data_IF_186644594655
#
_entry.id   IF_186644594655
#
_cell.length_a   1.000
_cell.length_b   1.000
_cell.length_c   1.000
_cell.angle_alpha   90.00
_cell.angle_beta   90.00
_cell.angle_gamma   90.00
#
_symmetry.space_group_name_H-M   'P 1'
#
loop_
_entity.id
_entity.type
_entity.pdbx_description
1 polymer ?
#
# COMPACT_ATOMS: atom_id res chain seq x y z
N UNK A 1 -11.11 -7.48 13.20
CA UNK A 1 -10.78 -6.31 12.20
C UNK A 1 -10.58 -4.79 12.82
N UNK A 2 -9.59 -4.33 12.25
CA UNK A 2 -8.86 -3.20 12.88
C UNK A 2 -9.42 -1.95 11.95
N UNK A 3 -9.46 -0.54 12.53
CA UNK A 3 -9.85 0.69 11.95
C UNK A 3 -9.43 1.84 12.21
N UNK A 4 -9.11 2.54 11.66
CA UNK A 4 -8.25 3.91 12.12
C UNK A 4 -8.36 5.12 11.45
N UNK A 5 -9.01 5.83 11.58
CA UNK A 5 -9.28 7.49 11.17
C UNK A 5 -7.94 8.38 10.54
N UNK A 6 -6.93 7.58 10.71
CA UNK A 6 -5.40 8.63 10.26
C UNK A 6 -4.84 7.67 9.17
N UNK A 7 -3.86 8.80 8.65
CA UNK A 7 -3.24 7.54 7.46
C UNK A 7 -2.06 7.65 8.20
N UNK A 8 -1.59 8.24 9.61
CA UNK A 8 -0.47 7.33 10.45
C UNK A 8 -0.48 6.16 10.58
N UNK A 9 -1.37 5.81 10.49
CA UNK A 9 -1.45 3.99 10.59
C UNK A 9 -1.13 3.38 9.36
N UNK A 10 -0.66 3.73 8.25
CA UNK A 10 -0.15 3.71 6.94
C UNK A 10 1.55 3.46 7.00
N UNK A 11 1.89 4.26 8.37
CA UNK A 11 3.15 4.10 8.07
C UNK A 11 4.39 3.11 8.11
N UNK A 12 3.70 2.22 8.40
CA UNK A 12 4.26 0.67 8.51
C UNK A 12 4.82 0.64 7.18
N UNK A 13 4.02 0.63 6.43
CA UNK A 13 3.26 0.47 4.97
C UNK A 13 4.06 0.92 4.29
N UNK A 14 4.68 2.54 4.30
CA UNK A 14 5.37 3.76 3.85
C UNK A 14 6.43 3.09 4.04
N UNK A 15 7.05 2.84 5.60
CA UNK A 15 8.14 2.18 5.39
C UNK A 15 8.55 1.22 4.78
N UNK A 16 7.96 -0.07 5.16
CA UNK A 16 8.47 -1.14 4.30
C UNK A 16 8.34 -1.26 2.76
N UNK A 17 7.88 -0.70 1.86
CA UNK A 17 7.59 -0.27 0.07
C UNK A 17 8.91 0.19 0.18
N UNK A 18 10.02 1.42 1.00
CA UNK A 18 11.14 2.12 0.72
C UNK A 18 11.99 0.97 1.14
N UNK A 19 11.77 -0.02 2.53
CA UNK A 19 13.04 -0.64 2.61
C UNK A 19 13.46 -2.10 2.31
N UNK A 20 12.05 -2.09 1.51
CA UNK A 20 12.12 -3.26 0.54
C UNK A 20 12.39 -2.80 -0.88
N UNK A 21 12.85 -2.31 -1.26
CA UNK A 21 12.65 -1.87 -2.52
C UNK A 21 11.68 -1.86 -3.80
N UNK A 22 10.61 -1.98 -3.34
CA UNK A 22 9.24 -2.40 -3.69
C UNK A 22 8.50 -1.12 -4.51
N UNK A 23 8.79 -0.07 -4.50
CA UNK A 23 7.77 1.05 -4.96
C UNK A 23 7.16 0.85 -6.18
N UNK A 24 7.85 0.22 -6.95
CA UNK A 24 7.21 0.49 -8.67
C UNK A 24 5.82 -0.98 -8.36
N UNK A 25 6.29 -1.78 -8.01
CA UNK A 25 5.21 -2.98 -7.53
C UNK A 25 3.58 -2.49 -6.95
N UNK A 26 4.95 -1.74 -5.96
CA UNK A 26 3.21 -1.54 -4.85
C UNK A 26 2.81 -0.50 -5.32
N UNK A 27 3.49 0.33 -6.74
CA UNK A 27 2.41 1.38 -7.27
C UNK A 27 1.54 0.60 -8.22
N UNK A 28 2.00 -0.17 -8.62
CA UNK A 28 1.33 -0.81 -9.94
C UNK A 28 -0.11 -1.47 -9.20
N UNK A 29 -0.13 -2.05 -8.06
CA UNK A 29 -0.94 -2.74 -7.66
C UNK A 29 -1.84 -1.88 -6.98
N UNK A 30 -1.56 -0.89 -6.10
CA UNK A 30 -2.27 -0.07 -5.20
C UNK A 30 -3.03 1.11 -6.29
N UNK A 31 -2.38 1.47 -7.72
CA UNK A 31 -3.52 1.81 -8.67
C UNK A 31 -4.59 1.31 -9.56
N UNK A 32 -4.06 -0.54 -9.63
CA UNK A 32 -5.05 -1.37 -9.87
C UNK A 32 -6.47 -1.33 -8.49
N UNK A 33 -6.26 -1.22 -7.59
CA UNK A 33 -7.02 -1.47 -6.38
C UNK A 33 -7.69 0.14 -6.39
N UNK A 34 -7.87 1.23 -7.07
CA UNK A 34 -8.31 2.45 -7.18
C UNK A 34 -10.16 2.33 -7.33
N UNK A 35 -11.33 2.30 -6.54
CA UNK A 35 -12.39 1.96 -7.02
C UNK A 35 -12.89 3.01 -6.59
N UNK A 36 -13.37 4.36 -7.04
CA UNK A 36 -14.21 5.60 -6.44
C UNK A 36 -12.98 6.67 -6.07
N UNK A 37 -13.67 6.51 -4.72
CA UNK A 37 -12.92 7.23 -3.53
C UNK A 37 -12.63 6.27 -2.67
N UNK A 38 -12.34 5.10 -3.33
CA UNK A 38 -11.72 4.06 -2.08
C UNK A 38 -10.50 3.43 -2.64
N UNK A 39 -9.48 3.26 -2.22
CA UNK A 39 -8.63 2.12 -2.11
C UNK A 39 -8.53 0.70 -1.51
N UNK A 40 -8.54 0.04 -2.14
CA UNK A 40 -8.88 -1.65 -1.72
C UNK A 40 -7.21 -2.12 -2.43
N UNK A 41 -6.03 -2.97 -1.08
CA UNK A 41 -5.21 -3.79 -1.70
C UNK A 41 -5.26 -5.02 -0.81
N UNK A 42 -4.45 -6.07 -1.25
CA UNK A 42 -4.29 -7.44 -0.36
C UNK A 42 -3.12 -7.88 -0.57
N UNK A 43 -2.56 -7.95 0.95
CA UNK A 43 -1.15 -8.49 1.19
C UNK A 43 -1.17 -9.84 1.57
N UNK A 44 -0.56 -10.81 1.16
CA UNK A 44 0.13 -12.31 2.33
C UNK A 44 0.17 -12.59 3.36
N UNK A 45 -1.03 -12.64 4.42
CA UNK A 45 -0.92 -13.19 5.76
C UNK A 45 0.63 -13.41 6.53
N UNK A 46 0.59 -14.28 5.72
CA UNK A 46 2.12 -15.32 6.14
C UNK A 46 3.57 -14.45 6.17
N UNK A 47 3.46 -13.40 4.69
CA UNK A 47 4.46 -12.32 4.80
C UNK A 47 4.20 -11.39 5.46
N UNK A 48 3.24 -10.94 5.88
CA UNK A 48 3.17 -9.93 7.34
C UNK A 48 2.98 -10.33 8.37
N UNK A 49 3.11 -12.03 8.93
CA UNK A 49 3.66 -12.30 10.07
C UNK A 49 4.77 -11.69 10.19
N UNK A 50 5.79 -12.03 8.96
CA UNK A 50 7.04 -12.14 9.27
C UNK A 50 7.84 -11.03 8.97
N UNK A 51 7.10 -10.04 8.98
CA UNK A 51 7.10 -8.37 8.68
C UNK A 51 7.71 -7.97 7.73
N UNK A 52 7.52 -9.21 6.65
CA UNK A 52 7.68 -8.50 5.54
C UNK A 52 5.99 -7.63 4.34
N UNK A 53 6.24 -6.77 3.24
CA UNK A 53 5.21 -6.58 2.42
C UNK A 53 5.32 -7.63 1.28
N UNK A 54 4.01 -8.40 1.06
CA UNK A 54 3.62 -9.18 -0.19
C UNK A 54 2.50 -8.69 -0.93
N UNK A 55 2.74 -8.05 -1.60
CA UNK A 55 1.13 -8.00 -2.60
C UNK A 55 0.43 -9.11 -3.15
N UNK A 56 -0.93 -9.56 -2.96
CA UNK A 56 -1.35 -10.37 -3.66
C UNK A 56 -2.32 -9.58 -4.44
N UNK A 57 -3.08 -10.59 -5.10
CA UNK A 57 -4.68 -10.50 -6.27
C UNK A 57 -5.20 -10.89 -6.01
N UNK A 58 -5.04 -12.09 -5.15
CA UNK A 58 -6.54 -12.99 -4.92
C UNK A 58 -6.07 -13.57 -3.45
N UNK A 59 -7.23 -14.02 -2.67
CA UNK A 59 -7.01 -14.62 -1.22
C UNK A 59 -6.45 -15.61 -1.39
N UNK A 60 -6.34 -16.80 -2.66
CA UNK A 60 -5.90 -17.83 -2.98
C UNK A 60 -4.16 -17.72 -2.79
N UNK A 61 -3.88 -16.95 -3.19
CA UNK A 61 -2.26 -16.85 -3.34
C UNK A 61 -1.70 -16.50 -2.06
N UNK A 62 -2.61 -16.60 -0.81
CA UNK A 62 -2.10 -16.56 0.79
C UNK A 62 -2.68 -18.26 0.74
N UNK A 63 -1.85 -18.97 1.12
CA UNK A 63 -2.36 -20.19 2.24
C UNK A 63 -3.67 -19.95 3.44
N UNK A 64 -3.85 -18.96 4.20
CA UNK A 64 -4.40 -18.77 4.75
C UNK A 64 -5.33 -17.63 4.69
N UNK A 65 -5.70 -17.24 3.38
CA UNK A 65 -6.24 -15.75 3.06
C UNK A 65 -5.10 -14.91 3.20
N UNK A 66 -5.78 -13.82 2.68
CA UNK A 66 -4.91 -12.58 2.43
C UNK A 66 -5.22 -11.43 3.66
N UNK A 67 -4.61 -10.45 3.97
CA UNK A 67 -5.20 -9.44 4.81
C UNK A 67 -5.30 -8.46 3.61
N UNK A 68 -6.68 -7.82 3.78
CA UNK A 68 -7.21 -6.99 2.61
C UNK A 68 -7.55 -5.59 3.66
N UNK A 69 -6.93 -4.24 2.92
CA UNK A 69 -6.49 -2.85 3.22
C UNK A 69 -7.95 -2.31 2.36
N UNK A 70 -8.48 -1.59 3.01
CA UNK A 70 -9.48 -0.58 2.54
C UNK A 70 -9.21 0.64 3.42
N UNK A 71 -9.33 1.61 2.20
CA UNK A 71 -8.61 2.90 2.68
C UNK A 71 -9.86 3.77 1.55
N UNK A 72 -11.05 4.28 2.76
CA UNK A 72 -11.63 5.37 1.68
C UNK A 72 -11.31 7.04 2.21
N UNK A 73 -10.84 7.90 1.09
CA UNK A 73 -10.48 9.09 0.54
C UNK A 73 -10.85 9.50 -0.28
N UNK A 74 -11.25 11.02 -0.40
CA UNK A 74 -11.64 11.88 -1.33
C UNK A 74 -10.29 11.65 -2.80
N UNK A 75 -9.38 11.72 -2.41
CA UNK A 75 -8.26 11.67 -3.22
C UNK A 75 -7.21 10.22 -3.14
N UNK A 76 -7.71 9.11 -3.86
CA UNK A 76 -6.95 7.51 -3.46
C UNK A 76 -5.35 7.90 -3.92
N UNK A 77 -5.01 9.02 -4.80
CA UNK A 77 -4.13 8.60 -5.84
C UNK A 77 -2.76 9.54 -5.10
N UNK A 78 -3.83 10.56 -4.27
CA UNK A 78 -2.55 11.41 -3.50
C UNK A 78 -2.30 10.43 -1.99
N UNK A 79 -2.69 9.14 -1.87
CA UNK A 79 -2.67 8.04 -0.73
C UNK A 79 -1.24 8.05 -1.48
N UNK A 80 -1.43 7.15 -3.27
CA UNK A 80 -0.79 6.57 -3.07
C UNK A 80 0.55 6.91 -3.69
N UNK A 81 0.39 8.01 -3.99
CA UNK A 81 1.72 8.93 -4.45
C UNK A 81 2.81 9.41 -3.13
N UNK A 82 2.11 9.43 -2.09
CA UNK A 82 3.07 9.12 -0.86
C UNK A 82 3.76 7.64 -0.50
N UNK A 83 2.48 6.52 -0.59
CA UNK A 83 3.08 5.60 -0.11
C UNK A 83 4.14 4.95 -1.20
N UNK A 84 4.10 5.07 -2.56
CA UNK A 84 4.56 4.85 -3.45
C UNK A 84 4.73 5.49 -4.39
N UNK A 85 5.88 6.42 -4.85
CA UNK A 85 5.87 7.31 -5.61
C UNK A 85 6.74 6.78 -6.85
N UNK A 86 6.41 7.25 -8.16
CA UNK A 86 7.55 7.05 -9.12
C UNK A 86 8.74 7.17 -9.43
N UNK A 87 9.24 5.90 -9.61
CA UNK A 87 10.62 5.80 -9.54
C UNK A 87 11.01 6.49 -10.94
N UNK A 88 12.64 6.09 -10.66
CA UNK A 88 13.57 5.82 -11.84
C UNK A 88 14.80 5.20 -11.14
N UNK A 89 15.67 4.45 -12.23
CA UNK A 89 16.63 3.92 -11.85
C UNK A 89 16.50 3.53 -10.20
N UNK A 90 15.48 2.80 -9.76
CA UNK A 90 14.95 2.65 -7.99
C UNK A 90 15.01 3.57 -7.31
N UNK A 91 15.54 4.93 -7.48
CA UNK A 91 15.12 6.07 -7.00
C UNK A 91 13.92 6.98 -7.03
N UNK A 92 13.16 7.03 -5.88
CA UNK A 92 11.68 8.21 -6.11
C UNK A 92 12.37 10.00 -7.16
N UNK A 93 11.37 9.86 -7.87
CA UNK A 93 11.27 11.07 -8.77
C UNK A 93 11.02 12.33 -7.99
N UNK A 94 10.07 12.21 -6.70
CA UNK A 94 9.47 13.53 -5.76
C UNK A 94 9.35 12.21 -4.52
N UNK A 95 9.24 13.18 -3.53
CA UNK A 95 9.03 12.52 -1.87
C UNK A 95 7.74 13.58 -2.02
N UNK A 96 6.22 12.88 -1.68
CA UNK A 96 5.19 13.81 -0.90
C UNK A 96 4.94 13.49 0.84
N UNK A 97 4.59 14.79 1.05
CA UNK A 97 3.93 14.50 2.64
C UNK A 97 3.36 13.52 2.53
N UNK A 98 2.86 12.86 3.97
CA UNK A 98 1.17 12.41 4.36
C UNK A 98 0.80 13.22 3.97
N UNK A 99 -0.66 12.49 3.53
CA UNK A 99 -1.85 13.02 2.97
C UNK A 99 -2.47 14.07 4.67
N UNK A 100 -3.38 14.99 4.54
CA UNK A 100 -4.05 15.34 5.75
C UNK A 100 -5.14 14.20 5.95
N UNK A 101 -5.41 14.33 7.31
CA UNK A 101 -7.14 13.00 7.14
C UNK A 101 -7.86 14.32 6.94
#
# INVERSE_FOLDING_TARGET
>A
VGESNSYRSLLKIHELIRRERIMDAARSMLRKGVIGNMLIFKVNKQAAYQGRLSFVETDSESPMGAITFIIETDNPYEVIDWLAPKTSMGKPLWEREMPKD
#
